data_IF_960897855950
#
_entry.id   IF_960897855950
#
_cell.length_a   1.000
_cell.length_b   1.000
_cell.length_c   1.000
_cell.angle_alpha   90.00
_cell.angle_beta   90.00
_cell.angle_gamma   90.00
#
_symmetry.space_group_name_H-M   'P 1'
#
loop_
_entity.id
_entity.type
_entity.pdbx_description
1 polymer ?
#
# COMPACT_ATOMS: atom_id res chain seq x y z
N UNK A 1 -10.76 2.46 15.24
CA UNK A 1 -11.84 3.62 15.87
C UNK A 1 -11.92 3.30 16.89
N UNK A 2 -12.59 2.37 17.90
CA UNK A 2 -12.63 2.14 19.43
C UNK A 2 -11.37 2.94 19.81
N UNK A 3 -10.06 2.72 19.59
CA UNK A 3 -9.11 3.09 20.26
C UNK A 3 -8.83 4.81 20.25
N UNK A 4 -9.91 5.54 19.47
CA UNK A 4 -9.92 7.17 19.79
C UNK A 4 -10.42 7.13 20.69
N UNK A 5 -11.84 6.65 21.03
CA UNK A 5 -12.56 6.75 21.96
C UNK A 5 -12.38 6.34 23.50
N UNK A 6 -11.04 5.05 23.24
CA UNK A 6 -10.82 4.97 24.97
C UNK A 6 -9.71 5.61 25.01
N UNK A 7 -8.69 6.06 24.01
CA UNK A 7 -7.57 7.17 24.19
C UNK A 7 -8.14 8.75 24.86
N UNK A 8 -9.59 9.30 24.03
CA UNK A 8 -10.11 10.11 24.39
C UNK A 8 -10.74 9.60 26.17
N UNK A 9 -10.89 9.01 26.68
CA UNK A 9 -11.60 8.82 28.08
C UNK A 9 -10.36 8.46 28.95
N UNK A 10 -8.95 8.24 28.29
CA UNK A 10 -7.84 8.20 29.48
C UNK A 10 -7.37 9.26 29.73
N UNK A 11 -7.06 10.14 27.93
CA UNK A 11 -6.47 11.41 27.94
C UNK A 11 -7.56 12.77 28.94
N UNK A 12 -8.87 12.31 29.33
CA UNK A 12 -10.00 13.21 29.90
C UNK A 12 -9.58 12.64 31.19
N UNK A 13 -9.22 11.40 31.72
CA UNK A 13 -8.92 10.89 33.12
C UNK A 13 -7.28 11.41 33.65
N UNK A 14 -6.54 11.96 32.72
CA UNK A 14 -5.01 11.61 32.75
C UNK A 14 -4.44 10.42 32.99
N UNK A 15 -4.74 9.38 32.56
CA UNK A 15 -3.58 8.43 32.60
C UNK A 15 -3.47 8.11 30.78
N UNK A 16 -3.32 8.65 30.44
CA UNK A 16 -2.69 8.32 29.06
C UNK A 16 -1.49 8.79 29.00
N UNK A 17 -0.60 7.70 28.99
CA UNK A 17 0.97 7.95 28.74
C UNK A 17 1.85 7.67 27.09
N UNK A 18 2.76 8.27 27.16
CA UNK A 18 3.28 9.27 25.41
C UNK A 18 3.58 8.05 25.01
N UNK A 19 3.18 7.86 23.67
CA UNK A 19 3.45 6.61 22.81
C UNK A 19 5.09 6.75 22.91
N UNK A 20 5.52 5.19 23.28
CA UNK A 20 6.74 5.37 22.83
C UNK A 20 7.24 4.06 21.70
N UNK A 21 8.47 4.37 20.77
CA UNK A 21 8.61 3.57 19.72
C UNK A 21 9.29 3.06 20.13
N UNK A 22 9.30 1.77 20.20
CA UNK A 22 10.74 0.57 20.21
C UNK A 22 10.45 0.05 18.43
N UNK A 23 12.12 0.24 18.00
CA UNK A 23 12.28 -0.09 16.41
C UNK A 23 13.31 -0.68 16.55
N UNK A 24 13.41 -2.21 15.74
CA UNK A 24 14.35 -3.18 16.16
C UNK A 24 14.83 -3.08 14.57
N UNK A 25 16.24 -2.89 14.76
CA UNK A 25 16.84 -2.78 13.77
C UNK A 25 18.18 -3.45 13.35
N UNK A 26 18.12 -4.62 14.47
CA UNK A 26 19.11 -5.83 13.85
C UNK A 26 18.67 -6.18 12.57
N UNK A 27 19.66 -7.04 11.56
CA UNK A 27 19.78 -7.37 10.53
C UNK A 27 19.65 -8.98 10.72
N UNK A 28 18.92 -9.70 10.94
CA UNK A 28 18.17 -10.88 10.57
C UNK A 28 17.80 -11.78 9.12
N UNK A 29 19.00 -12.17 9.15
CA UNK A 29 18.95 -13.00 7.65
C UNK A 29 17.73 -13.65 6.97
N UNK A 30 16.89 -14.36 8.20
CA UNK A 30 16.08 -14.70 8.33
C UNK A 30 14.40 -13.77 7.61
N UNK A 31 14.53 -12.87 8.26
CA UNK A 31 13.60 -11.94 7.80
C UNK A 31 14.10 -11.31 6.55
N UNK A 32 15.27 -11.13 6.19
CA UNK A 32 15.37 -10.88 4.74
C UNK A 32 15.10 -11.41 3.60
N UNK A 33 15.59 -12.67 3.92
CA UNK A 33 14.97 -14.09 2.69
C UNK A 33 13.72 -14.83 3.22
N UNK A 34 12.75 -14.18 3.98
CA UNK A 34 11.30 -14.57 3.66
C UNK A 34 10.78 -13.97 2.60
N UNK A 35 10.83 -12.88 2.10
CA UNK A 35 9.65 -12.51 1.19
C UNK A 35 10.53 -13.09 -0.36
N UNK A 36 11.75 -13.52 -0.31
CA UNK A 36 12.24 -14.11 -1.33
C UNK A 36 11.63 -15.21 -1.58
N UNK A 37 12.01 -16.20 -0.76
CA UNK A 37 11.66 -17.36 -0.27
C UNK A 37 9.87 -17.58 -0.88
N UNK A 38 9.08 -16.54 0.13
CA UNK A 38 7.41 -17.09 -0.43
C UNK A 38 7.42 -16.12 -1.87
N UNK A 39 7.79 -15.42 -2.30
CA UNK A 39 7.99 -14.86 -3.50
C UNK A 39 8.01 -16.18 -4.48
N UNK A 40 9.32 -16.88 -4.09
CA UNK A 40 9.11 -18.11 -5.04
C UNK A 40 8.69 -19.33 -5.42
N UNK A 41 8.12 -19.30 -3.87
CA UNK A 41 6.61 -20.24 -3.52
C UNK A 41 5.89 -19.97 -4.44
N UNK A 42 5.21 -18.83 -4.34
CA UNK A 42 3.76 -18.05 -5.33
C UNK A 42 4.06 -18.71 -6.83
N UNK A 43 5.60 -17.74 -7.34
CA UNK A 43 5.55 -17.96 -8.36
C UNK A 43 6.08 -19.79 -9.06
N UNK A 44 6.38 -20.62 -8.20
CA UNK A 44 6.08 -21.82 -8.29
C UNK A 44 4.94 -22.72 -8.49
N UNK A 45 3.80 -22.59 -7.87
CA UNK A 45 2.36 -22.40 -7.45
C UNK A 45 1.85 -22.20 -8.77
N UNK A 46 2.03 -20.52 -9.05
CA UNK A 46 1.53 -20.38 -10.31
C UNK A 46 1.73 -21.79 -11.56
N UNK A 47 3.15 -21.89 -11.81
CA UNK A 47 3.43 -22.69 -12.45
C UNK A 47 3.22 -24.36 -12.63
N UNK A 48 2.45 -24.47 -11.50
CA UNK A 48 2.00 -25.69 -11.18
C UNK A 48 0.40 -25.55 -11.70
N UNK A 49 -0.38 -24.83 -11.36
CA UNK A 49 -1.49 -24.63 -11.01
C UNK A 49 -2.55 -23.93 -12.69
N UNK A 50 -1.36 -23.48 -13.08
CA UNK A 50 -1.77 -22.93 -14.46
C UNK A 50 -1.37 -23.93 -15.41
N UNK A 51 -0.25 -24.90 -15.10
CA UNK A 51 0.85 -25.84 -16.07
C UNK A 51 1.31 -25.25 -17.09
N UNK A 52 2.80 -25.58 -17.04
CA UNK A 52 4.11 -25.03 -17.56
C UNK A 52 3.44 -24.85 -18.98
N UNK A 53 2.80 -25.94 -20.02
CA UNK A 53 2.70 -25.53 -22.05
C UNK A 53 1.45 -24.19 -21.56
N UNK A 54 0.84 -24.09 -20.35
CA UNK A 54 0.35 -22.35 -20.32
C UNK A 54 0.84 -20.81 -19.56
N UNK A 55 2.04 -21.21 -19.97
CA UNK A 55 2.73 -19.99 -19.33
C UNK A 55 2.71 -18.62 -20.07
N UNK A 56 2.68 -18.95 -21.84
CA UNK A 56 2.37 -17.93 -22.55
C UNK A 56 1.28 -16.88 -22.33
N UNK A 57 0.16 -17.78 -21.62
CA UNK A 57 -1.14 -17.00 -21.64
C UNK A 57 -1.10 -16.64 -20.30
N UNK A 58 -0.52 -17.13 -19.39
CA UNK A 58 -0.16 -16.83 -17.58
C UNK A 58 0.68 -15.42 -17.39
N UNK A 59 1.76 -14.98 -18.78
CA UNK A 59 2.08 -14.02 -19.01
C UNK A 59 1.41 -13.24 -19.65
N UNK A 60 0.40 -13.35 -20.38
CA UNK A 60 0.09 -12.07 -21.13
C UNK A 60 -1.17 -12.02 -19.73
N UNK A 61 -2.25 -12.58 -19.33
CA UNK A 61 -2.72 -11.95 -18.54
C UNK A 61 -2.07 -11.21 -17.48
N UNK A 62 -1.04 -11.58 -16.60
CA UNK A 62 -0.29 -10.83 -15.86
C UNK A 62 -0.22 -9.29 -16.40
N UNK A 63 0.12 -8.91 -17.69
CA UNK A 63 0.39 -8.01 -18.60
C UNK A 63 -1.23 -7.40 -18.26
N UNK A 64 -1.88 -7.90 -18.49
CA UNK A 64 -3.65 -7.40 -18.95
C UNK A 64 -3.98 -6.73 -17.31
N UNK A 65 -3.46 -7.79 -16.47
CA UNK A 65 -3.68 -7.37 -15.02
C UNK A 65 -2.89 -5.86 -14.66
N UNK A 66 -2.13 -5.34 -15.14
CA UNK A 66 -1.34 -4.03 -14.77
C UNK A 66 -1.98 -3.24 -15.35
N UNK A 67 -3.31 -3.16 -16.20
CA UNK A 67 -3.86 -1.81 -17.05
C UNK A 67 -5.43 -1.65 -15.97
N UNK A 68 -5.76 -2.55 -15.30
CA UNK A 68 -6.36 -2.89 -13.84
C UNK A 68 -6.38 -1.37 -13.69
N UNK A 69 -7.80 -0.95 -13.42
CA UNK A 69 -8.02 0.25 -12.19
C UNK A 69 -7.91 -0.15 -10.99
N UNK A 70 -8.19 -1.76 -10.42
CA UNK A 70 -7.87 -2.29 -8.92
C UNK A 70 -8.70 -1.56 -8.09
N UNK A 71 -10.12 -0.82 -8.86
CA UNK A 71 -10.93 -0.61 -8.11
C UNK A 71 -11.94 -1.95 -7.86
N UNK A 72 -12.54 -2.26 -6.27
CA UNK A 72 -12.95 -3.09 -5.88
C UNK A 72 -14.65 -2.97 -6.61
N UNK A 73 -15.00 -4.32 -6.77
CA UNK A 73 -15.01 -5.26 -6.52
C UNK A 73 -13.68 -6.01 -7.72
N UNK A 74 -12.64 -5.29 -8.04
CA UNK A 74 -12.07 -6.34 -8.73
C UNK A 74 -11.02 -7.64 -7.95
N UNK A 75 -11.25 -8.65 -8.60
CA UNK A 75 -10.55 -9.69 -7.85
C UNK A 75 -9.78 -10.04 -9.09
N UNK A 76 -8.01 -10.45 -9.02
CA UNK A 76 -7.49 -10.35 -9.98
C UNK A 76 -7.28 -12.09 -10.64
N UNK A 77 -7.69 -13.18 -9.27
CA UNK A 77 -7.78 -14.42 -9.85
C UNK A 77 -8.84 -14.87 -10.60
N UNK A 78 -10.24 -13.56 -10.78
CA UNK A 78 -11.04 -14.11 -11.97
C UNK A 78 -11.09 -13.03 -13.26
N UNK A 79 -9.97 -11.79 -12.73
CA UNK A 79 -9.67 -11.33 -14.24
C UNK A 79 -8.64 -11.84 -14.87
N UNK A 80 -7.89 -12.57 -14.66
CA UNK A 80 -6.62 -12.88 -15.35
C UNK A 80 -6.35 -14.81 -15.16
N UNK A 81 -5.55 -15.33 -14.94
CA UNK A 81 -5.39 -16.97 -14.64
C UNK A 81 -5.64 -16.69 -13.37
N UNK A 82 -5.26 -17.60 -12.10
CA UNK A 82 -5.14 -18.21 -11.20
C UNK A 82 -3.07 -18.16 -10.71
N UNK A 83 -2.29 -18.67 -12.08
CA UNK A 83 -1.08 -18.16 -11.50
C UNK A 83 -0.45 -16.96 -12.27
N UNK A 84 -1.71 -16.21 -12.80
CA UNK A 84 -1.15 -14.44 -13.19
C UNK A 84 -1.49 -13.75 -11.64
N UNK A 85 -2.41 -13.74 -11.07
CA UNK A 85 -2.45 -13.40 -9.66
C UNK A 85 -1.94 -13.67 -8.82
N UNK A 86 -1.34 -14.81 -8.41
CA UNK A 86 0.32 -15.51 -7.76
C UNK A 86 1.39 -14.63 -8.22
N UNK A 87 1.31 -14.88 -9.33
CA UNK A 87 3.08 -14.15 -9.97
C UNK A 87 3.39 -12.64 -9.25
N UNK A 88 1.46 -11.63 -9.64
CA UNK A 88 1.42 -10.32 -9.52
C UNK A 88 2.01 -10.29 -8.01
N UNK A 89 1.52 -10.77 -7.18
CA UNK A 89 1.36 -10.84 -5.61
C UNK A 89 3.27 -11.02 -5.26
N UNK A 90 3.31 -12.11 -5.93
CA UNK A 90 4.92 -12.41 -5.78
C UNK A 90 5.62 -10.76 -6.05
N UNK A 91 5.55 -10.76 -7.35
CA UNK A 91 6.30 -8.94 -7.74
C UNK A 91 5.95 -8.16 -7.23
N UNK A 92 5.15 -8.12 -6.41
CA UNK A 92 4.93 -6.82 -5.27
C UNK A 92 5.27 -7.22 -3.72
N UNK A 93 5.69 -8.47 -3.83
CA UNK A 93 6.35 -8.67 -2.48
C UNK A 93 7.67 -8.21 -2.73
N UNK A 94 8.51 -9.11 -3.93
CA UNK A 94 9.69 -8.54 -4.61
C UNK A 94 10.29 -7.39 -4.77
N UNK A 95 9.41 -6.19 -5.13
CA UNK A 95 9.62 -5.03 -5.26
C UNK A 95 9.37 -4.57 -4.14
N UNK A 96 8.68 -4.11 -3.48
CA UNK A 96 8.53 -3.95 -2.28
C UNK A 96 9.76 -4.06 -1.16
N UNK A 97 10.30 -5.27 -0.70
CA UNK A 97 11.53 -5.94 -0.43
C UNK A 97 12.37 -4.78 -0.91
N UNK A 98 12.77 -5.04 -2.46
CA UNK A 98 13.88 -4.20 -2.76
C UNK A 98 13.55 -2.76 -2.48
N UNK A 99 12.66 -2.25 -2.24
CA UNK A 99 11.93 -0.90 -1.98
C UNK A 99 12.69 -0.56 -0.71
N UNK A 100 12.76 -1.03 0.10
CA UNK A 100 12.98 -1.21 1.41
C UNK A 100 14.72 -1.22 1.56
N UNK A 101 15.10 -2.28 1.36
CA UNK A 101 16.51 -2.87 1.02
C UNK A 101 17.51 -1.40 -0.07
N UNK A 102 16.70 -0.78 -0.50
CA UNK A 102 17.19 0.34 -1.72
C UNK A 102 17.18 1.74 -0.55
N UNK A 103 16.20 1.62 0.64
CA UNK A 103 16.32 3.15 1.28
C UNK A 103 16.90 2.55 2.42
N UNK A 104 17.52 1.11 2.84
CA UNK A 104 18.50 0.79 3.61
C UNK A 104 17.41 0.73 4.83
N UNK A 105 16.23 0.32 4.75
CA UNK A 105 14.80 0.05 6.02
C UNK A 105 15.80 -1.36 6.71
N UNK A 106 16.17 -1.53 8.00
CA UNK A 106 15.78 -2.88 8.31
C UNK A 106 14.47 -3.55 8.09
N UNK A 107 14.74 -4.52 8.17
CA UNK A 107 13.89 -6.10 7.76
C UNK A 107 13.32 -6.42 8.90
N UNK A 108 12.29 -6.06 9.59
CA UNK A 108 12.06 -6.43 11.23
C UNK A 108 10.27 -6.42 10.86
N UNK A 109 9.84 -7.09 11.89
CA UNK A 109 8.32 -7.91 12.19
C UNK A 109 7.07 -6.69 11.17
N UNK A 110 7.18 -5.21 11.77
CA UNK A 110 6.05 -4.10 11.28
C UNK A 110 6.49 -4.16 9.72
N UNK A 111 7.98 -3.91 9.26
CA UNK A 111 8.44 -3.99 7.76
C UNK A 111 7.62 -5.14 6.97
N UNK A 112 8.37 -6.38 7.95
CA UNK A 112 7.76 -7.59 6.99
C UNK A 112 5.81 -8.06 6.85
N UNK A 113 5.36 -7.42 8.18
CA UNK A 113 4.02 -6.74 8.00
C UNK A 113 3.51 -6.56 7.05
N UNK A 114 4.11 -5.54 6.53
CA UNK A 114 3.88 -4.14 5.71
C UNK A 114 4.15 -5.15 3.74
N UNK A 115 5.24 -5.24 3.93
CA UNK A 115 5.02 -6.36 2.57
C UNK A 115 4.06 -7.31 2.66
N UNK A 116 3.57 -8.41 3.48
CA UNK A 116 3.00 -9.07 3.21
C UNK A 116 1.62 -9.07 3.30
N UNK A 117 1.02 -7.18 3.77
CA UNK A 117 0.02 -7.10 3.70
C UNK A 117 0.03 -6.64 1.87
N UNK A 118 1.08 -5.84 0.86
CA UNK A 118 0.52 -5.31 -0.03
C UNK A 118 0.78 -6.80 -0.36
N UNK A 119 1.07 -7.97 -0.47
CA UNK A 119 1.24 -9.38 -1.22
C UNK A 119 -0.37 -9.55 -0.93
N UNK A 120 -0.39 -9.62 0.07
CA UNK A 120 -2.13 -10.15 0.28
C UNK A 120 -2.84 -9.64 -0.48
N UNK A 121 -3.01 -8.12 -0.65
CA UNK A 121 -3.92 -7.27 -1.33
C UNK A 121 -3.49 -7.86 -2.84
N UNK A 122 -2.44 -7.99 -2.75
CA UNK A 122 -1.96 -8.36 -4.52
C UNK A 122 -3.12 -9.06 -5.09
N UNK A 123 -3.73 -9.32 -4.78
CA UNK A 123 -5.05 -10.74 -5.69
C UNK A 123 -6.31 -10.25 -5.40
N UNK A 124 -6.75 -8.85 -4.79
CA UNK A 124 -7.30 -7.59 -4.84
C UNK A 124 -7.45 -5.94 -5.27
N UNK A 125 -7.22 -6.20 -6.87
CA UNK A 125 -6.71 -4.38 -7.55
C UNK A 125 -5.53 -4.36 -6.81
N UNK A 126 -4.18 -4.44 -6.37
CA UNK A 126 -3.27 -4.10 -6.78
C UNK A 126 -2.13 -4.78 -7.74
N UNK A 127 -1.18 -3.87 -7.91
CA UNK A 127 -0.57 -3.99 -9.44
C UNK A 127 0.74 -2.97 -9.27
N UNK A 128 1.89 -3.78 -9.51
CA UNK A 128 3.00 -2.49 -10.22
C UNK A 128 2.81 -1.31 -10.78
N UNK A 129 1.81 -1.30 -11.59
CA UNK A 129 1.23 -0.04 -12.04
C UNK A 129 0.95 0.66 -11.23
N UNK A 130 0.03 0.54 -10.42
CA UNK A 130 -1.26 1.38 -9.53
C UNK A 130 -0.55 1.42 -8.29
N UNK A 131 0.37 1.09 -7.36
CA UNK A 131 1.26 0.96 -6.54
C UNK A 131 2.09 2.24 -6.29
N UNK A 132 2.82 1.92 -7.80
CA UNK A 132 4.47 3.25 -7.67
C UNK A 132 3.70 4.23 -7.56
N UNK A 133 2.65 5.19 -8.35
CA UNK A 133 2.40 7.00 -8.12
C UNK A 133 2.11 6.87 -6.92
N UNK A 134 1.42 5.77 -5.56
CA UNK A 134 1.51 6.37 -4.59
C UNK A 134 2.40 6.19 -3.60
N UNK A 135 3.13 5.30 -4.40
CA UNK A 135 4.34 5.37 -2.92
C UNK A 135 5.42 6.74 -3.29
N UNK A 136 5.35 6.68 -4.42
CA UNK A 136 6.09 7.81 -4.56
C UNK A 136 5.13 9.40 -4.21
N UNK A 137 4.54 9.60 -3.87
CA UNK A 137 3.78 10.41 -3.17
C UNK A 137 4.42 10.18 -1.55
N UNK A 138 4.27 8.81 -1.09
CA UNK A 138 4.97 9.37 0.51
C UNK A 138 6.13 9.69 -0.05
N UNK A 139 6.87 8.81 -0.64
CA UNK A 139 8.39 9.05 -0.58
C UNK A 139 8.99 10.44 -1.03
N UNK A 140 7.76 11.36 -2.15
CA UNK A 140 8.02 13.05 -2.09
C UNK A 140 7.29 13.83 -0.71
N UNK A 141 6.74 13.79 -0.13
CA UNK A 141 6.26 13.98 1.09
C UNK A 141 7.26 13.85 1.98
N UNK A 142 8.17 12.41 2.40
CA UNK A 142 8.79 12.32 3.47
C UNK A 142 10.04 13.28 3.06
N UNK A 143 10.95 13.30 1.48
CA UNK A 143 11.67 14.20 1.39
C UNK A 143 11.49 16.06 1.34
N UNK A 144 10.49 16.12 1.35
CA UNK A 144 9.81 17.48 1.32
C UNK A 144 9.68 18.05 2.60
N UNK A 145 9.48 17.26 3.57
CA UNK A 145 9.72 17.08 4.90
C UNK A 145 10.88 17.12 5.74
N UNK A 146 11.67 16.69 4.96
CA UNK A 146 13.58 16.53 5.31
C UNK A 146 13.88 15.32 5.88
N UNK A 147 12.99 14.33 6.30
CA UNK A 147 12.78 13.25 6.55
C UNK A 147 13.55 12.04 6.09
N UNK A 148 14.06 11.01 6.72
CA UNK A 148 14.23 9.99 5.79
C UNK A 148 13.69 8.73 5.89
N UNK A 149 14.10 8.27 4.13
CA UNK A 149 12.68 7.14 4.38
C UNK A 149 12.96 5.66 5.01
N UNK A 150 14.21 5.92 5.78
CA UNK A 150 14.21 4.44 6.64
C UNK A 150 13.51 4.67 7.64
N UNK A 151 13.03 5.83 8.21
CA UNK A 151 12.27 6.05 9.75
C UNK A 151 10.88 5.17 9.64
N UNK A 152 10.62 4.85 11.35
CA UNK A 152 9.78 3.74 10.86
C UNK A 152 8.07 4.59 10.27
N UNK A 153 7.77 5.59 10.59
CA UNK A 153 7.36 6.32 10.14
C UNK A 153 6.37 6.23 8.20
N UNK A 154 7.47 6.53 7.88
CA UNK A 154 7.94 6.78 5.89
C UNK A 154 7.62 5.55 5.60
N UNK A 155 8.80 4.48 6.17
CA UNK A 155 9.04 3.17 5.57
C UNK A 155 7.46 2.43 5.55
N UNK A 156 6.78 2.48 6.72
CA UNK A 156 5.25 1.60 7.32
C UNK A 156 4.66 2.85 6.51
N UNK A 157 4.46 3.85 5.86
CA UNK A 157 3.47 4.40 5.19
C UNK A 157 3.84 4.26 3.78
N UNK A 158 5.02 4.27 3.41
CA UNK A 158 5.08 3.25 1.68
C UNK A 158 4.87 2.27 1.67
N UNK A 159 4.60 1.43 2.47
CA UNK A 159 4.02 0.02 2.43
C UNK A 159 2.68 -0.36 1.88
N UNK A 160 2.48 0.41 3.51
CA UNK A 160 0.61 0.26 3.49
C UNK A 160 0.05 1.79 2.58
N UNK A 161 0.68 2.60 2.36
CA UNK A 161 -0.19 3.70 1.41
C UNK A 161 -0.69 2.79 0.22
N UNK A 162 0.00 1.93 -0.24
CA UNK A 162 -0.42 1.22 -1.63
C UNK A 162 -1.95 0.68 -1.17
N UNK A 163 -2.82 0.58 -0.23
CA UNK A 163 -4.14 0.51 0.02
C UNK A 163 -4.86 1.45 -0.84
N UNK A 164 -4.73 3.04 -1.34
CA UNK A 164 -4.62 3.95 -2.01
C UNK A 164 -4.16 3.76 -3.74
N UNK A 165 -3.88 2.43 -4.11
CA UNK A 165 -3.43 2.32 -5.89
C UNK A 165 -4.23 2.63 -6.04
N UNK A 166 -5.65 1.88 -6.32
CA UNK A 166 -7.09 2.23 -7.12
C UNK A 166 -7.38 3.54 -7.27
N UNK A 167 -6.65 4.69 -6.62
CA UNK A 167 -6.84 6.15 -6.55
C UNK A 167 -6.10 6.47 -8.18
N UNK A 168 -4.77 5.94 -7.90
CA UNK A 168 -3.96 5.62 -9.01
C UNK A 168 -4.66 4.98 -10.25
N UNK A 169 -5.32 4.06 -10.37
CA UNK A 169 -5.28 3.35 -11.26
C UNK A 169 -7.03 3.72 -12.29
N UNK A 170 -7.62 4.76 -11.63
CA UNK A 170 -8.76 4.98 -11.55
C UNK A 170 -9.22 6.42 -12.28
N UNK A 171 -7.62 7.39 -11.54
CA UNK A 171 -7.69 8.87 -11.80
C UNK A 171 -6.08 9.12 -12.23
N UNK A 172 -5.28 8.07 -12.81
CA UNK A 172 -4.24 8.27 -13.07
C UNK A 172 -3.22 8.93 -12.03
N UNK A 173 -2.19 8.73 -12.57
CA UNK A 173 -0.99 9.15 -11.24
C UNK A 173 -1.01 10.22 -10.55
N UNK A 174 -0.98 11.34 -11.11
CA UNK A 174 -1.16 12.67 -10.57
C UNK A 174 -1.88 12.46 -9.49
N UNK A 175 -3.09 11.63 -9.57
CA UNK A 175 -4.17 11.41 -8.22
C UNK A 175 -3.61 10.67 -7.51
N UNK A 176 -2.72 9.72 -7.86
CA UNK A 176 -1.51 8.38 -7.17
C UNK A 176 -1.31 8.99 -6.22
N UNK A 177 -0.07 10.21 -6.71
CA UNK A 177 0.88 11.07 -5.89
C UNK A 177 0.08 11.91 -5.03
N UNK A 178 -0.79 12.55 -4.85
CA UNK A 178 -1.17 13.46 -4.44
C UNK A 178 -1.99 12.20 -3.03
N UNK A 179 -2.82 11.99 -3.74
CA UNK A 179 -2.61 10.39 -2.26
C UNK A 179 -2.04 10.04 -1.41
N UNK A 180 -0.62 9.74 -1.71
CA UNK A 180 0.17 8.88 -1.00
C UNK A 180 1.30 10.31 -0.62
N UNK A 181 1.23 11.61 -1.04
CA UNK A 181 1.39 12.50 -0.80
C UNK A 181 0.43 13.01 1.04
N UNK A 182 -0.31 13.14 0.79
CA UNK A 182 -1.57 13.13 1.68
C UNK A 182 -1.48 12.12 3.29
N UNK A 183 -1.21 10.95 2.50
CA UNK A 183 -1.39 9.81 3.32
C UNK A 183 0.07 9.86 4.17
N UNK A 184 1.33 10.42 4.10
CA UNK A 184 2.28 10.42 5.19
C UNK A 184 1.97 11.09 6.44
N UNK A 185 1.44 12.81 5.95
CA UNK A 185 1.26 13.70 7.34
C UNK A 185 -0.04 12.69 7.78
N UNK A 186 -0.87 12.55 7.14
CA UNK A 186 -2.29 11.99 8.20
C UNK A 186 -1.65 10.54 8.92
N UNK A 187 -0.98 9.41 8.41
CA UNK A 187 -0.49 8.60 9.11
C UNK A 187 0.15 9.18 10.79
N UNK A 188 0.78 9.90 10.74
CA UNK A 188 1.62 10.53 11.68
C UNK A 188 0.97 11.31 12.65
N UNK A 189 -0.43 12.30 12.36
CA UNK A 189 -1.18 13.03 13.20
C UNK A 189 -2.55 11.99 14.10
N UNK A 190 -2.61 10.61 13.00
CA UNK A 190 -3.35 10.19 13.27
C UNK A 190 -2.91 9.17 14.35
N UNK A 191 -1.79 8.83 14.41
CA UNK A 191 -1.02 8.06 15.73
C UNK A 191 -1.02 8.72 16.89
N UNK A 192 -1.31 9.97 17.13
CA UNK A 192 -1.16 10.52 18.17
C UNK A 192 -2.72 11.03 18.70
N UNK A 193 -3.95 10.54 18.02
CA UNK A 193 -5.31 11.10 17.84
C UNK A 193 -6.14 9.14 18.84
N UNK A 194 -5.43 8.86 18.37
CA UNK A 194 -5.40 7.00 19.42
C UNK A 194 -4.73 6.81 20.29
N UNK A 195 -3.52 7.50 20.14
CA UNK A 195 -2.90 6.95 21.60
C UNK A 195 -1.85 5.98 21.07
N UNK A 196 -1.41 5.24 20.25
CA UNK A 196 -0.97 4.19 19.65
C UNK A 196 -2.12 2.65 19.84
N UNK A 197 -3.37 3.11 20.02
CA UNK A 197 -4.15 1.94 20.84
C UNK A 197 -4.86 1.49 19.38
N UNK A 198 -4.49 2.19 17.97
CA UNK A 198 -4.39 1.74 16.90
C UNK A 198 -3.39 1.08 16.25
N UNK A 199 -3.56 -0.68 16.51
CA UNK A 199 -2.40 -1.36 16.19
C UNK A 199 -2.58 -1.28 14.28
N UNK A 200 -3.23 -0.94 13.72
CA UNK A 200 -2.80 -0.62 12.23
C UNK A 200 -3.55 0.82 11.68
N UNK A 201 -3.34 1.93 12.18
CA UNK A 201 -2.99 3.26 11.94
C UNK A 201 -2.66 3.48 10.81
N UNK A 202 -1.91 2.96 10.09
CA UNK A 202 -1.60 3.10 8.51
C UNK A 202 -3.36 2.90 7.88
N UNK A 203 -4.30 1.76 8.41
CA UNK A 203 -5.44 1.69 7.76
C UNK A 203 -6.33 2.45 7.37
N UNK A 204 -5.87 2.86 8.90
CA UNK A 204 -7.06 4.12 9.38
C UNK A 204 -6.83 5.74 8.71
N UNK A 205 -5.87 5.91 8.55
CA UNK A 205 -5.03 6.93 7.76
C UNK A 205 -5.38 6.88 6.21
N UNK A 206 -5.26 5.78 5.86
CA UNK A 206 -5.27 5.21 4.32
C UNK A 206 -7.22 5.51 4.51
N UNK A 207 -8.15 5.02 5.04
CA UNK A 207 -9.52 5.23 4.96
C UNK A 207 -9.99 6.58 5.08
N UNK A 208 -9.37 7.58 5.80
CA UNK A 208 -9.08 8.72 5.92
C UNK A 208 -8.70 9.93 4.24
N UNK A 209 -7.90 9.31 4.53
CA UNK A 209 -7.08 10.05 2.72
C UNK A 209 -7.94 9.58 1.76
N UNK A 210 -8.91 7.98 1.76
CA UNK A 210 -9.13 7.75 0.28
C UNK A 210 -10.68 8.62 0.72
N UNK A 211 -11.29 8.81 1.41
CA UNK A 211 -12.70 9.25 1.75
C UNK A 211 -12.52 10.77 1.23
N UNK A 212 -11.36 11.60 2.06
CA UNK A 212 -11.21 13.09 1.21
C UNK A 212 -11.11 12.95 -0.14
N UNK A 213 -9.66 12.40 -0.76
CA UNK A 213 -9.57 12.11 -2.28
C UNK A 213 -10.71 11.91 -3.01
N UNK A 214 -11.59 10.51 -2.41
CA UNK A 214 -12.85 10.19 -3.40
C UNK A 214 -13.81 11.35 -3.61
N UNK A 215 -14.09 11.99 -2.41
CA UNK A 215 -15.33 12.97 -1.97
C UNK A 215 -14.95 14.12 -3.22
N UNK A 216 -13.70 14.84 -3.48
CA UNK A 216 -13.22 15.82 -3.95
C UNK A 216 -13.12 15.59 -5.35
N UNK A 217 -12.76 14.10 -5.90
CA UNK A 217 -12.66 13.43 -7.63
C UNK A 217 -13.99 13.44 -7.69
N UNK A 218 -14.61 13.00 -6.86
CA UNK A 218 -16.17 12.63 -7.34
C UNK A 218 -16.93 13.43 -7.45
N UNK A 219 -16.66 14.54 -6.70
CA UNK A 219 -17.33 16.42 -6.85
C UNK A 219 -16.80 16.85 -7.62
N UNK A 220 -16.02 16.73 -8.82
CA UNK A 220 -15.10 17.59 -9.50
C UNK A 220 -15.67 16.75 -10.67
N UNK A 221 -16.08 15.50 -11.07
CA UNK A 221 -16.07 14.39 -12.05
C UNK A 221 -17.85 14.62 -12.20
N UNK A 222 -18.24 15.14 -11.24
CA UNK A 222 -20.06 15.40 -11.47
C UNK A 222 -20.43 16.66 -11.96
N UNK A 223 -19.37 17.93 -11.14
CA UNK A 223 -19.50 19.11 -11.32
C UNK A 223 -19.06 20.19 -12.38
N UNK A 224 -17.67 18.86 -12.85
CA UNK A 224 -17.49 19.90 -14.22
C UNK A 224 -18.53 20.27 -15.42
N UNK A 225 -18.58 21.66 -15.44
CA UNK A 225 -19.07 21.66 -17.09
C UNK A 225 -18.75 20.47 -17.99
N UNK A 226 -20.58 20.52 -19.09
CA UNK A 226 -19.73 19.58 -19.86
C UNK A 226 -19.18 21.23 -20.88
N UNK A 227 -18.15 21.06 -21.64
CA UNK A 227 -17.51 22.59 -22.49
C UNK A 227 -18.29 21.63 -23.64
N UNK A 228 -19.42 22.97 -24.18
CA UNK A 228 -20.42 22.51 -25.40
C UNK A 228 -19.43 22.67 -26.52
N UNK A 229 -18.29 22.39 -26.46
CA UNK A 229 -17.62 22.90 -27.80
C UNK A 229 -17.41 21.47 -28.61
N UNK A 230 -18.99 20.96 -29.33
CA UNK A 230 -18.87 20.29 -30.58
C UNK A 230 -18.10 21.23 -31.64
N UNK A 231 -17.35 20.57 -32.04
CA UNK A 231 -16.72 21.49 -33.18
C UNK A 231 -16.29 20.03 -34.29
#
# INVERSE_FOLDING_TARGET
>A
FIGLFLSGLLIASNKMEPITIIWNTANESALVLFIPILSLFLILSALIIDGFSHIRETIQALFKLQNLSGRLPTDLFDAGTAGSALINMALLGLVSSLYVALVKAPFNGPVIGGILTVMGFGGFGKTLKNIWPVVAGVVLATLVFGKQLSDPGPILAALFCTTLAPIAGQFGIVAGIVAGFIHLFMVETTAVWHGGLDLYNNGFAGGLTASLIMAMLQWYKTNRPKEDFQV
#
